data_IF_803026947346
#
_entry.id   IF_803026947346
#
_cell.length_a   1.000
_cell.length_b   1.000
_cell.length_c   1.000
_cell.angle_alpha   90.00
_cell.angle_beta   90.00
_cell.angle_gamma   90.00
#
_symmetry.space_group_name_H-M   'P 1'
#
loop_
_entity.id
_entity.type
_entity.pdbx_description
1 polymer ?
#
# COMPACT_ATOMS: atom_id res chain seq x y z
N UNK A 1 27.22 -10.33 0.39
CA UNK A 1 26.03 -10.19 -0.92
C UNK A 1 24.60 -9.55 -0.89
N UNK A 2 24.93 -8.02 -1.20
CA UNK A 2 23.68 -7.59 -0.69
C UNK A 2 22.26 -7.05 -2.08
N UNK A 3 21.60 -7.92 -1.40
CA UNK A 3 20.47 -7.45 -3.42
C UNK A 3 19.64 -6.62 -3.01
N UNK A 4 20.55 -5.12 -3.48
CA UNK A 4 19.36 -3.93 -4.09
C UNK A 4 18.29 -4.61 -4.60
N UNK A 5 17.03 -4.90 -4.08
CA UNK A 5 16.21 -4.75 -4.34
C UNK A 5 15.69 -3.68 -4.65
N UNK A 6 15.49 -2.93 -5.67
CA UNK A 6 15.22 -1.67 -5.74
C UNK A 6 13.86 -1.24 -4.85
N UNK A 7 13.18 -0.12 -4.55
CA UNK A 7 11.88 -0.06 -3.68
C UNK A 7 11.36 0.48 -5.33
N UNK A 8 11.34 0.67 -6.60
CA UNK A 8 10.81 1.16 -7.42
C UNK A 8 10.31 0.20 -8.32
N UNK A 9 10.60 -1.09 -8.14
CA UNK A 9 10.01 -2.63 -8.90
C UNK A 9 8.70 -2.55 -8.04
N UNK A 10 8.35 -2.14 -7.20
CA UNK A 10 6.99 -2.40 -6.25
C UNK A 10 6.50 -1.52 -6.64
N UNK A 11 6.81 -0.35 -6.54
CA UNK A 11 5.55 1.33 -6.83
C UNK A 11 5.51 1.14 -8.43
N UNK A 12 6.04 0.51 -9.06
CA UNK A 12 5.08 0.48 -10.28
C UNK A 12 4.08 -1.01 -10.37
N UNK A 13 4.30 -1.74 -9.91
CA UNK A 13 3.37 -2.57 -9.68
C UNK A 13 1.74 -1.94 -9.63
N UNK A 14 1.41 -1.03 -8.87
CA UNK A 14 0.29 -0.33 -8.30
C UNK A 14 -0.04 0.69 -9.54
N UNK A 15 0.70 0.36 -10.95
CA UNK A 15 0.23 1.36 -11.92
C UNK A 15 0.16 0.84 -13.01
N UNK A 16 -0.12 -0.43 -13.53
CA UNK A 16 0.09 -1.53 -14.65
C UNK A 16 1.57 -1.94 -15.04
N UNK A 17 1.57 -3.53 -15.03
CA UNK A 17 2.03 -4.05 -16.14
C UNK A 17 1.84 -5.83 -15.85
N UNK A 18 0.63 -6.78 -16.10
CA UNK A 18 1.49 -8.25 -16.15
C UNK A 18 2.01 -8.85 -17.45
N UNK A 19 3.24 -9.41 -16.93
CA UNK A 19 3.88 -10.05 -17.91
C UNK A 19 4.74 -11.34 -17.03
N UNK A 20 5.39 -12.30 -17.06
CA UNK A 20 5.18 -13.49 -18.20
C UNK A 20 4.81 -14.58 -16.98
N UNK A 21 4.02 -15.54 -17.39
CA UNK A 21 4.43 -17.31 -17.16
C UNK A 21 3.48 -18.08 -17.60
N UNK A 22 3.82 -18.84 -18.02
CA UNK A 22 3.16 -19.88 -19.45
C UNK A 22 1.23 -20.26 -19.39
N UNK A 23 0.72 -19.57 -20.40
CA UNK A 23 -0.57 -19.95 -20.91
C UNK A 23 -0.85 -21.13 -20.58
N UNK A 24 -1.94 -21.67 -20.46
CA UNK A 24 -2.85 -23.04 -20.78
C UNK A 24 -3.75 -22.94 -20.98
N UNK A 25 -4.25 -23.06 -22.54
CA UNK A 25 -5.40 -22.70 -23.03
C UNK A 25 -6.51 -23.93 -22.29
N UNK A 26 -7.75 -23.44 -21.56
CA UNK A 26 -8.75 -23.94 -21.46
C UNK A 26 -9.90 -22.93 -21.83
N UNK A 27 -10.94 -22.92 -22.86
CA UNK A 27 -11.78 -22.10 -23.42
C UNK A 27 -12.90 -22.01 -22.32
N UNK A 28 -13.17 -20.78 -22.25
CA UNK A 28 -14.64 -20.14 -22.60
C UNK A 28 -15.01 -18.97 -22.25
N UNK A 29 -15.62 -18.05 -23.23
CA UNK A 29 -16.12 -16.58 -23.05
C UNK A 29 -16.54 -16.24 -21.85
N UNK A 30 -16.43 -14.77 -21.61
CA UNK A 30 -17.00 -13.68 -21.01
C UNK A 30 -16.22 -12.59 -21.01
N UNK A 31 -16.25 -11.01 -21.66
CA UNK A 31 -15.48 -10.06 -20.84
C UNK A 31 -15.87 -10.00 -19.30
N UNK A 32 -14.58 -10.00 -18.67
CA UNK A 32 -14.04 -9.47 -17.37
C UNK A 32 -12.89 -9.06 -17.28
N UNK A 33 -12.90 -7.39 -16.69
CA UNK A 33 -12.26 -6.38 -16.79
C UNK A 33 -11.33 -6.43 -15.53
N UNK A 34 -10.21 -6.53 -15.72
CA UNK A 34 -9.24 -6.05 -14.43
C UNK A 34 -9.27 -6.84 -13.48
N UNK A 35 -8.60 -8.21 -13.47
CA UNK A 35 -8.30 -9.45 -12.37
C UNK A 35 -7.27 -8.62 -12.20
N UNK A 36 -7.61 -8.55 -10.34
CA UNK A 36 -6.43 -7.83 -9.34
C UNK A 36 -5.29 -8.88 -9.03
N UNK A 37 -3.90 -8.32 -8.72
CA UNK A 37 -2.66 -9.11 -8.45
C UNK A 37 -2.72 -9.83 -7.31
N UNK A 38 -3.06 -11.07 -7.51
CA UNK A 38 -2.91 -12.15 -6.02
C UNK A 38 -0.99 -12.14 -5.82
N UNK A 39 -0.67 -11.86 -4.75
CA UNK A 39 0.50 -11.66 -4.60
C UNK A 39 1.17 -13.20 -3.96
N UNK A 40 1.21 -14.05 -4.28
CA UNK A 40 1.38 -15.29 -3.96
C UNK A 40 0.75 -16.34 -3.15
N UNK A 41 0.49 -17.41 -3.43
CA UNK A 41 -0.46 -18.09 -2.86
C UNK A 41 -0.49 -18.84 -1.53
N UNK A 42 -0.96 -18.54 -0.34
CA UNK A 42 -1.81 -19.10 0.60
C UNK A 42 -2.16 -17.90 1.58
N UNK A 43 -2.27 -16.74 1.45
CA UNK A 43 -2.72 -15.46 2.25
C UNK A 43 -2.74 -14.12 1.16
N UNK A 44 -4.20 -13.89 1.56
CA UNK A 44 -4.53 -13.18 0.66
C UNK A 44 -4.21 -11.67 1.30
N UNK A 45 -2.97 -11.25 2.08
CA UNK A 45 -2.49 -10.33 2.54
C UNK A 45 -2.21 -9.44 1.61
N UNK A 46 -2.11 -7.81 1.81
CA UNK A 46 -2.14 -6.59 1.09
C UNK A 46 -1.76 -5.35 1.98
N UNK A 47 -0.84 -5.20 0.94
CA UNK A 47 -0.08 -3.68 1.43
C UNK A 47 -1.23 -2.63 0.26
N UNK A 48 -1.75 -1.83 0.59
CA UNK A 48 -2.50 -0.60 -0.16
C UNK A 48 -2.57 1.23 0.71
N UNK A 49 -2.45 1.54 -0.77
CA UNK A 49 -2.37 3.46 -0.17
C UNK A 49 -3.23 3.46 -0.73
N UNK A 50 -4.31 4.18 -0.21
CA UNK A 50 -5.61 5.32 -0.35
C UNK A 50 -5.42 5.97 -0.84
N UNK A 51 -6.35 6.82 -1.38
CA UNK A 51 -6.54 8.29 -1.58
C UNK A 51 -7.81 8.67 -1.03
N UNK A 52 -8.28 9.73 0.14
CA UNK A 52 -9.21 10.43 0.10
C UNK A 52 -9.67 11.58 -0.24
N UNK A 53 -10.86 11.58 -0.43
CA UNK A 53 -11.19 12.73 -1.37
C UNK A 53 -10.73 14.44 -0.93
N UNK A 54 -10.36 14.69 0.25
CA UNK A 54 -9.94 15.36 0.88
C UNK A 54 -8.06 15.33 0.88
N UNK A 55 -7.60 15.33 -0.38
CA UNK A 55 -6.45 15.12 -0.95
C UNK A 55 -5.30 14.48 0.39
N UNK A 56 -5.95 13.36 0.91
CA UNK A 56 -5.35 12.93 1.97
C UNK A 56 -5.13 11.55 1.51
N UNK A 57 -3.69 11.33 2.28
CA UNK A 57 -3.09 9.60 1.28
C UNK A 57 -2.75 8.78 3.16
N UNK A 58 -3.56 7.33 2.95
CA UNK A 58 -3.35 6.77 4.03
C UNK A 58 -2.77 5.22 3.66
N UNK A 59 -1.97 4.26 4.19
CA UNK A 59 -1.47 3.52 3.96
C UNK A 59 -2.41 2.28 5.13
N UNK A 60 -2.94 1.00 4.34
CA UNK A 60 -3.68 -0.02 5.05
C UNK A 60 -2.94 -1.00 4.30
N UNK A 61 -3.02 -2.03 5.38
CA UNK A 61 -2.60 -3.64 5.20
C UNK A 61 -3.48 -4.46 6.19
N UNK A 62 -3.30 -5.66 5.48
CA UNK A 62 -3.53 -7.02 6.02
C UNK A 62 -2.84 -7.73 6.68
N UNK A 63 -1.49 -7.46 6.47
CA UNK A 63 -0.53 -8.23 6.42
C UNK A 63 -0.51 -8.10 8.07
N UNK A 64 -0.64 -9.74 8.77
CA UNK A 64 -0.21 -10.14 10.16
C UNK A 64 -1.95 -9.90 10.39
N UNK A 65 -3.04 -9.59 10.31
CA UNK A 65 -3.96 -8.89 10.70
C UNK A 65 -5.32 -10.34 10.74
N UNK A 66 -6.38 -10.31 11.63
CA UNK A 66 -7.14 -11.30 11.77
C UNK A 66 -7.45 -11.33 10.40
N UNK A 67 -8.18 -12.32 10.13
CA UNK A 67 -9.02 -12.71 9.00
C UNK A 67 -10.15 -11.81 9.37
N UNK A 68 -10.65 -10.83 8.15
CA UNK A 68 -11.34 -9.84 7.73
C UNK A 68 -11.37 -8.70 8.42
N UNK A 69 -10.13 -8.31 9.16
CA UNK A 69 -9.90 -6.87 9.68
C UNK A 69 -8.36 -6.23 9.08
N UNK A 70 -8.29 -5.26 9.06
CA UNK A 70 -7.23 -4.63 8.22
C UNK A 70 -6.71 -3.30 8.89
N UNK A 71 -5.56 -3.49 9.06
CA UNK A 71 -4.91 -2.16 10.25
C UNK A 71 -5.00 -0.77 8.92
N UNK A 72 -5.15 0.61 9.82
CA UNK A 72 -5.02 1.58 9.14
C UNK A 72 -3.76 2.54 9.39
N UNK A 73 -2.96 3.20 9.38
CA UNK A 73 -1.89 3.53 9.04
C UNK A 73 -1.74 5.45 8.40
N UNK A 74 -2.83 5.85 9.56
CA UNK A 74 -2.92 6.95 8.90
C UNK A 74 -1.81 8.53 9.56
N UNK A 75 -0.60 9.26 8.98
CA UNK A 75 0.13 10.00 9.65
C UNK A 75 -0.88 12.00 9.63
N UNK A 76 -1.91 12.00 9.69
CA UNK A 76 -2.89 12.81 9.67
C UNK A 76 -3.93 12.57 10.65
N UNK A 77 -3.95 11.22 11.61
CA UNK A 77 -5.52 11.30 12.14
C UNK A 77 -5.75 11.95 12.78
N UNK A 78 -7.07 12.39 12.98
CA UNK A 78 -7.49 12.67 13.60
C UNK A 78 -9.13 12.57 14.30
N UNK A 79 -8.88 11.24 14.91
CA UNK A 79 -9.75 10.37 15.78
C UNK A 79 -11.13 9.82 14.95
N UNK A 80 -11.26 10.17 13.51
CA UNK A 80 -12.41 9.61 12.30
C UNK A 80 -11.36 9.25 11.42
N UNK A 81 -12.03 7.97 10.82
CA UNK A 81 -12.03 6.96 9.55
C UNK A 81 -12.95 7.79 8.86
N UNK A 82 -12.11 8.34 7.14
CA UNK A 82 -13.06 8.80 6.91
C UNK A 82 -14.26 7.74 5.76
N UNK A 83 -15.23 7.75 5.58
CA UNK A 83 -16.11 6.47 5.03
C UNK A 83 -15.47 6.32 3.68
N UNK A 84 -15.32 6.97 2.83
CA UNK A 84 -14.24 6.68 1.54
C UNK A 84 -13.22 5.45 2.15
N UNK A 85 -12.62 5.96 2.93
CA UNK A 85 -11.61 5.12 3.35
C UNK A 85 -12.19 3.11 3.42
N UNK A 86 -13.39 3.40 4.06
CA UNK A 86 -14.03 2.17 4.68
C UNK A 86 -14.32 1.44 3.39
N UNK A 87 -14.80 2.08 2.39
CA UNK A 87 -15.19 2.12 1.36
C UNK A 87 -14.92 0.97 0.03
N UNK A 88 -13.62 1.65 -0.03
CA UNK A 88 -12.30 1.15 -0.86
C UNK A 88 -12.19 -0.15 0.05
N UNK A 89 -11.80 -0.16 1.39
CA UNK A 89 -11.50 -1.52 1.48
C UNK A 89 -12.37 -2.58 1.39
N UNK A 90 -13.69 -1.89 1.73
CA UNK A 90 -14.83 -3.14 1.08
C UNK A 90 -14.81 -3.67 -0.19
N UNK A 91 -14.08 -2.68 -1.10
CA UNK A 91 -14.47 -3.04 -2.58
C UNK A 91 -12.99 -4.01 -2.29
N UNK A 92 -11.89 -4.04 -1.82
CA UNK A 92 -10.63 -4.32 -1.90
C UNK A 92 -10.72 -5.44 -1.24
N UNK A 93 -11.76 -5.93 -0.12
CA UNK A 93 -12.02 -7.39 0.60
C UNK A 93 -12.87 -8.04 0.20
N UNK A 94 -13.76 -7.60 -1.52
CA UNK A 94 -14.73 -8.44 -1.63
C UNK A 94 -15.48 -8.24 -0.28
N UNK A 95 -15.95 -7.35 0.37
CA UNK A 95 -17.32 -7.66 1.40
C UNK A 95 -16.95 -8.16 2.42
N UNK A 96 -15.73 -8.91 3.12
CA UNK A 96 -15.02 -9.26 3.81
C UNK A 96 -14.63 -8.61 4.57
N UNK A 97 -14.95 -7.39 4.83
CA UNK A 97 -14.40 -6.63 5.88
C UNK A 97 -14.98 -6.38 7.14
N UNK A 98 -14.68 -6.47 8.04
CA UNK A 98 -15.51 -6.76 9.84
C UNK A 98 -14.65 -6.06 10.56
N UNK A 99 -13.41 -5.19 10.34
CA UNK A 99 -13.11 -4.01 10.90
C UNK A 99 -12.15 -3.36 10.45
N UNK A 100 -11.41 -2.15 11.30
CA UNK A 100 -10.33 -1.68 10.78
C UNK A 100 -9.89 -1.31 12.41
N UNK A 101 -8.36 -1.39 12.64
CA UNK A 101 -7.58 -1.19 13.36
C UNK A 101 -6.84 0.05 12.92
N UNK A 102 -6.96 0.88 14.24
CA UNK A 102 -5.81 2.05 14.11
C UNK A 102 -4.60 1.91 14.73
N UNK A 103 -3.50 1.93 13.69
CA UNK A 103 -2.27 1.78 14.52
C UNK A 103 -1.28 3.30 14.66
N UNK A 104 -1.10 3.35 15.69
CA UNK A 104 -0.62 4.57 16.01
C UNK A 104 0.82 4.54 15.42
N UNK A 105 1.05 5.70 14.86
CA UNK A 105 2.46 5.60 13.61
C UNK A 105 2.47 7.21 13.87
N UNK A 106 4.18 7.55 13.56
CA UNK A 106 4.53 9.65 13.70
C UNK A 106 3.39 9.93 13.15
N UNK A 107 2.77 10.98 13.47
CA UNK A 107 2.19 11.94 13.11
C UNK A 107 3.07 13.48 11.92
N UNK A 108 2.62 13.39 11.02
CA UNK A 108 3.08 14.60 10.06
C UNK A 108 2.64 15.96 10.36
N UNK A 109 3.97 16.40 10.71
CA UNK A 109 4.17 17.86 11.32
C UNK A 109 3.32 19.27 10.36
N UNK A 110 3.13 19.08 9.15
CA UNK A 110 2.87 19.72 7.84
C UNK A 110 1.60 19.01 7.27
N UNK A 111 0.73 19.86 6.41
CA UNK A 111 -0.18 19.12 5.78
C UNK A 111 0.00 18.58 4.88
N UNK A 112 1.30 18.20 4.23
CA UNK A 112 1.67 17.70 2.99
C UNK A 112 2.15 16.70 2.80
N UNK A 113 2.84 15.93 3.71
CA UNK A 113 3.57 15.13 4.01
C UNK A 113 2.75 14.02 3.77
N UNK A 114 1.52 13.18 3.94
CA UNK A 114 0.84 12.11 3.93
C UNK A 114 1.08 11.31 2.78
N UNK A 115 1.54 11.38 1.54
CA UNK A 115 1.72 10.68 0.51
C UNK A 115 3.28 10.32 0.77
N UNK A 116 4.26 10.95 1.38
CA UNK A 116 5.65 10.06 1.69
C UNK A 116 5.51 9.57 3.03
N UNK A 117 4.35 9.53 4.24
CA UNK A 117 4.43 8.82 4.93
C UNK A 117 3.86 7.65 4.70
N UNK A 118 2.27 7.86 3.70
CA UNK A 118 1.84 6.58 3.36
C UNK A 118 2.70 5.31 2.32
N UNK A 119 3.82 5.95 1.61
CA UNK A 119 4.71 4.98 1.18
C UNK A 119 6.07 4.43 2.65
N UNK A 120 6.44 5.34 2.94
CA UNK A 120 7.44 4.74 4.10
C UNK A 120 6.91 3.54 5.42
N UNK A 121 5.54 3.81 5.37
CA UNK A 121 4.73 2.74 6.08
C UNK A 121 4.42 1.40 5.44
N UNK A 122 4.17 1.80 4.47
CA UNK A 122 4.25 0.32 3.57
C UNK A 122 5.15 -0.02 3.26
N UNK A 123 6.46 0.68 3.03
CA UNK A 123 7.77 0.23 2.77
C UNK A 123 7.81 -0.54 4.00
N UNK A 124 7.71 -0.14 5.32
CA UNK A 124 8.20 -0.35 6.41
C UNK A 124 7.47 -1.92 6.67
N UNK A 125 6.10 -2.17 5.85
CA UNK A 125 5.20 -3.51 6.37
C UNK A 125 6.01 -4.60 5.25
N UNK A 126 6.23 -4.09 4.32
CA UNK A 126 6.79 -5.18 3.17
C UNK A 126 8.12 -5.83 3.76
N UNK A 127 9.16 -4.51 4.39
CA UNK A 127 10.33 -5.30 5.04
C UNK A 127 10.16 -5.99 6.52
N UNK A 128 9.03 -6.12 6.89
CA UNK A 128 8.43 -6.86 8.01
C UNK A 128 8.60 -5.54 9.42
N UNK A 129 8.82 -4.45 9.08
CA UNK A 129 9.25 -3.79 10.35
C UNK A 129 7.74 -3.05 10.78
N UNK A 130 7.76 -3.18 11.99
CA UNK A 130 6.19 -2.03 11.96
C UNK A 130 6.52 -0.51 12.36
N UNK A 131 5.85 0.03 11.45
CA UNK A 131 5.13 1.49 11.75
C UNK A 131 5.36 2.57 13.00
N UNK A 132 4.90 1.76 14.20
CA UNK A 132 4.51 2.68 14.96
C UNK A 132 6.03 2.47 15.81
N UNK A 133 6.80 2.04 16.11
CA UNK A 133 8.14 2.05 16.31
C UNK A 133 9.74 2.96 15.50
N UNK A 134 9.21 3.66 14.28
CA UNK A 134 9.62 4.08 13.19
C UNK A 134 10.04 5.47 13.63
N UNK A 135 10.79 6.14 13.66
CA UNK A 135 11.04 7.39 13.05
C UNK A 135 11.36 7.84 12.13
N UNK A 136 10.91 8.94 11.47
CA UNK A 136 11.19 8.95 10.09
C UNK A 136 11.92 10.42 9.92
N UNK A 137 13.02 11.00 9.02
CA UNK A 137 13.96 12.10 8.30
C UNK A 137 12.75 12.70 7.77
N UNK A 138 11.62 13.37 7.86
CA UNK A 138 10.65 13.94 6.94
C UNK A 138 11.71 14.79 6.45
N UNK A 139 12.27 15.41 6.54
CA UNK A 139 12.92 16.00 5.68
C UNK A 139 13.83 15.19 4.22
N UNK A 140 14.69 14.39 4.51
CA UNK A 140 15.10 13.40 3.61
C UNK A 140 14.06 12.22 2.89
N UNK A 141 13.11 11.97 3.43
CA UNK A 141 11.29 11.40 2.80
C UNK A 141 11.60 11.31 1.34
N UNK A 142 11.21 13.19 0.72
CA UNK A 142 11.17 13.40 -0.01
C UNK A 142 11.88 13.43 -1.45
N UNK A 143 13.01 13.50 -1.16
CA UNK A 143 14.70 13.77 -1.85
C UNK A 143 14.89 12.44 -1.79
N UNK A 144 14.47 11.26 -1.29
CA UNK A 144 15.16 9.94 -1.76
C UNK A 144 14.07 9.24 -2.14
N UNK A 145 12.97 9.31 -2.32
CA UNK A 145 11.95 8.91 -3.13
C UNK A 145 12.15 9.63 -4.68
N UNK A 146 11.95 10.94 -4.42
CA UNK A 146 12.52 11.34 -6.38
C UNK A 146 13.71 10.56 -6.49
N UNK A 147 15.06 10.17 -5.56
CA UNK A 147 16.11 9.75 -6.03
C UNK A 147 15.50 8.35 -6.62
N UNK A 148 14.66 7.95 -5.57
CA UNK A 148 14.46 6.17 -6.37
C UNK A 148 13.96 6.03 -7.14
N UNK A 149 13.16 7.21 -7.66
CA UNK A 149 11.98 7.12 -8.98
C UNK A 149 13.08 7.21 -10.34
N UNK A 150 14.20 8.53 -9.69
CA UNK A 150 15.08 8.49 -11.02
C UNK A 150 15.67 7.25 -11.29
N UNK A 151 16.12 6.91 -10.30
CA UNK A 151 17.28 5.54 -10.61
C UNK A 151 16.46 4.69 -11.52
N UNK A 152 15.16 4.66 -11.87
CA UNK A 152 14.33 3.17 -12.02
C UNK A 152 13.81 4.02 -13.32
N UNK A 153 13.53 4.97 -13.61
CA UNK A 153 13.22 5.80 -15.03
C UNK A 153 14.45 6.25 -15.92
N UNK A 154 15.88 5.96 -15.38
CA UNK A 154 16.76 6.78 -16.69
C UNK A 154 16.45 7.91 -17.74
N UNK A 155 15.91 8.62 -16.87
CA UNK A 155 15.82 9.83 -17.54
C UNK A 155 17.07 10.45 -17.79
#
# INVERSE_FOLDING_TARGET
MSQSLSLANWMVGLHCHTRSSHFTETSESNDKGFQRTNLGLGRNEFVQILHTANHHWVCTSSVSCLPGTVNLYDSLFHDIIVNEVEEQLKDVMASKLTGINIVPVEQQGNGSACGVFSIAFATCIVYGRDPGIVTFDVTKMRPHLSQALKLEFQV
#
